data_IF_194908014605
#
_entry.id   IF_194908014605
#
_cell.length_a   1.000
_cell.length_b   1.000
_cell.length_c   1.000
_cell.angle_alpha   90.00
_cell.angle_beta   90.00
_cell.angle_gamma   90.00
#
_symmetry.space_group_name_H-M   'P 1'
#
loop_
_entity.id
_entity.type
_entity.pdbx_description
1 polymer ?
#
# COMPACT_ATOMS: atom_id res chain seq x y z
N UNK A 1 -43.49 69.05 39.63
CA UNK A 1 -42.63 69.09 40.67
C UNK A 1 -41.79 68.01 40.02
N UNK A 2 -40.39 67.62 39.23
CA UNK A 2 -39.48 67.09 38.59
C UNK A 2 -39.93 65.64 38.22
N UNK A 3 -39.89 66.13 36.61
CA UNK A 3 -39.96 64.46 35.13
C UNK A 3 -37.98 64.17 35.71
N UNK A 4 -38.17 63.17 36.69
CA UNK A 4 -36.51 61.98 35.89
C UNK A 4 -36.35 61.51 34.99
N UNK A 5 -35.16 61.65 34.12
CA UNK A 5 -35.04 61.10 33.46
C UNK A 5 -34.01 59.84 33.03
N UNK A 6 -34.02 59.20 32.59
CA UNK A 6 -33.93 57.50 32.48
C UNK A 6 -33.57 57.44 30.84
N UNK A 7 -32.03 57.56 30.75
CA UNK A 7 -31.49 57.24 29.26
C UNK A 7 -31.46 56.20 29.31
N UNK A 8 -31.98 56.26 27.52
CA UNK A 8 -31.67 54.85 27.21
C UNK A 8 -30.35 54.23 26.59
N UNK A 9 -29.85 53.22 26.64
CA UNK A 9 -28.29 52.96 26.13
C UNK A 9 -28.44 52.50 25.41
N UNK A 10 -28.19 52.39 23.78
CA UNK A 10 -28.20 52.22 22.99
C UNK A 10 -27.04 51.05 22.94
N UNK A 11 -27.31 49.48 22.95
CA UNK A 11 -26.61 48.33 22.98
C UNK A 11 -26.30 48.12 21.18
N UNK A 12 -25.32 48.35 20.70
CA UNK A 12 -24.56 48.20 19.56
C UNK A 12 -24.36 46.35 19.75
N UNK A 13 -25.43 46.12 19.02
CA UNK A 13 -25.22 44.65 18.80
C UNK A 13 -23.89 44.14 17.48
N UNK A 14 -22.60 43.93 17.74
CA UNK A 14 -21.70 43.23 17.06
C UNK A 14 -22.04 42.13 16.56
N UNK A 15 -22.58 42.48 15.08
CA UNK A 15 -22.69 40.61 14.77
C UNK A 15 -21.17 40.20 14.26
N UNK A 16 -20.70 39.26 14.76
CA UNK A 16 -19.73 38.19 14.78
C UNK A 16 -19.69 37.45 13.40
N UNK A 17 -19.35 37.97 12.45
CA UNK A 17 -19.49 37.46 11.20
C UNK A 17 -19.28 35.96 11.97
N UNK A 18 -19.31 34.95 12.14
CA UNK A 18 -18.78 33.55 11.85
C UNK A 18 -18.30 33.16 10.44
N UNK A 19 -17.12 33.71 10.46
CA UNK A 19 -16.03 32.57 9.57
C UNK A 19 -16.09 31.23 9.65
N UNK A 20 -17.40 30.83 8.22
CA UNK A 20 -16.98 29.59 8.39
C UNK A 20 -15.94 29.04 8.00
N UNK A 21 -15.34 28.11 8.35
CA UNK A 21 -13.88 27.38 7.65
C UNK A 21 -14.69 26.99 5.93
N UNK A 22 -13.33 27.45 5.10
CA UNK A 22 -14.29 27.13 3.65
C UNK A 22 -14.27 25.83 3.68
N UNK A 23 -15.12 25.30 3.18
CA UNK A 23 -15.98 23.64 2.71
C UNK A 23 -14.53 23.12 2.33
N UNK A 24 -14.23 22.09 3.07
CA UNK A 24 -13.25 21.14 2.08
C UNK A 24 -14.26 20.41 1.20
N UNK A 25 -14.92 20.12 0.25
CA UNK A 25 -15.27 19.74 -0.51
C UNK A 25 -15.77 18.40 -0.06
N UNK A 26 -17.04 18.04 0.69
CA UNK A 26 -17.11 17.07 1.05
C UNK A 26 -16.77 15.76 -0.04
N UNK A 27 -16.05 14.91 0.37
CA UNK A 27 -15.29 13.14 -0.81
C UNK A 27 -16.83 13.43 -0.57
N UNK A 28 -16.85 12.41 -2.02
CA UNK A 28 -18.23 11.71 -2.01
C UNK A 28 -18.30 9.91 -1.61
N UNK A 29 -18.94 9.90 -0.78
CA UNK A 29 -19.45 8.77 0.13
C UNK A 29 -19.69 7.63 -1.01
N UNK A 30 -19.31 6.43 -1.36
CA UNK A 30 -19.36 5.63 -2.45
C UNK A 30 -19.84 4.32 -1.86
N UNK A 31 -21.20 3.87 -1.82
CA UNK A 31 -21.68 2.79 -1.48
C UNK A 31 -21.11 1.45 -1.96
N UNK A 32 -20.83 0.27 -1.60
CA UNK A 32 -20.25 -0.89 -2.50
C UNK A 32 -21.41 -1.68 -3.03
N UNK A 33 -21.14 -1.51 -4.42
CA UNK A 33 -22.14 -2.69 -5.77
C UNK A 33 -21.79 -3.92 -5.52
N UNK A 34 -20.32 -4.25 -5.45
CA UNK A 34 -20.08 -5.73 -5.17
C UNK A 34 -19.74 -6.09 -3.84
N UNK A 35 -19.41 -7.37 -3.95
CA UNK A 35 -19.08 -8.36 -2.67
C UNK A 35 -17.48 -7.99 -3.19
N UNK A 36 -16.49 -8.09 -1.72
CA UNK A 36 -15.10 -8.44 -2.45
C UNK A 36 -15.33 -9.50 -2.76
N UNK A 37 -14.08 -9.90 -3.73
CA UNK A 37 -13.70 -10.63 -5.03
C UNK A 37 -11.77 -10.67 -4.21
N UNK A 38 -11.32 -11.94 -4.25
CA UNK A 38 -10.03 -12.62 -3.74
C UNK A 38 -9.52 -12.92 -5.29
N UNK A 39 -8.45 -12.18 -6.02
CA UNK A 39 -7.97 -13.02 -6.84
C UNK A 39 -6.73 -13.12 -6.66
N UNK A 40 -6.12 -14.84 -6.97
CA UNK A 40 -5.03 -15.55 -6.97
C UNK A 40 -4.16 -15.25 -7.99
N UNK A 41 -3.87 -14.34 -8.27
CA UNK A 41 -2.37 -14.33 -9.28
C UNK A 41 -1.22 -14.62 -8.98
N UNK A 42 -0.36 -15.34 -10.02
CA UNK A 42 0.61 -15.89 -10.16
C UNK A 42 1.50 -15.72 -9.12
N UNK A 43 1.74 -14.19 -8.98
CA UNK A 43 2.82 -13.87 -7.91
C UNK A 43 2.19 -12.51 -6.81
N UNK A 44 0.63 -12.66 -6.48
CA UNK A 44 0.13 -11.70 -5.43
C UNK A 44 -1.24 -12.17 -5.41
N UNK A 45 -1.88 -11.58 -4.79
CA UNK A 45 -3.08 -11.81 -3.88
C UNK A 45 -3.80 -9.83 -4.18
N UNK A 46 -5.12 -10.34 -4.92
CA UNK A 46 -5.54 -8.61 -4.87
C UNK A 46 -6.95 -9.22 -4.56
N UNK A 47 -7.61 -8.49 -3.81
CA UNK A 47 -8.94 -7.99 -3.03
C UNK A 47 -9.12 -6.81 -4.13
N UNK A 48 -10.61 -6.93 -4.33
CA UNK A 48 -10.85 -6.18 -5.30
C UNK A 48 -12.56 -5.84 -5.04
N UNK A 49 -13.12 -4.55 -4.75
CA UNK A 49 -14.30 -4.58 -5.11
C UNK A 49 -14.95 -3.18 -5.45
N UNK A 50 -15.77 -3.30 -6.21
CA UNK A 50 -16.51 -1.89 -6.80
C UNK A 50 -17.55 -1.25 -6.06
N UNK A 51 -17.45 0.36 -5.85
CA UNK A 51 -18.52 0.64 -5.20
C UNK A 51 -19.08 2.33 -5.93
N UNK A 52 -19.96 2.52 -5.90
CA UNK A 52 -20.99 3.98 -6.70
C UNK A 52 -21.13 3.29 -7.85
N UNK A 53 -21.77 4.46 -8.90
CA UNK A 53 -21.98 3.99 -10.22
C UNK A 53 -22.09 4.74 -11.50
N UNK A 54 -22.01 4.82 -12.42
CA UNK A 54 -22.32 5.45 -13.60
C UNK A 54 -20.32 6.50 -12.93
N UNK A 55 -20.63 7.79 -13.45
CA UNK A 55 -19.34 8.63 -13.59
C UNK A 55 -19.06 8.77 -11.83
N UNK A 56 -19.41 7.94 -10.66
CA UNK A 56 -18.95 7.78 -8.96
C UNK A 56 -18.54 6.55 -9.17
N UNK A 57 -18.64 5.91 -10.06
CA UNK A 57 -17.83 4.19 -9.83
C UNK A 57 -16.48 4.32 -10.02
N UNK A 58 -15.83 3.81 -8.56
CA UNK A 58 -14.56 3.35 -8.72
C UNK A 58 -14.59 1.78 -8.19
N UNK A 59 -13.46 1.31 -8.50
CA UNK A 59 -12.68 -0.19 -8.27
C UNK A 59 -11.83 0.26 -7.46
N UNK A 60 -11.44 -0.43 -6.26
CA UNK A 60 -10.52 -0.38 -5.73
C UNK A 60 -9.84 -1.80 -5.24
N UNK A 61 -8.60 -1.59 -5.21
CA UNK A 61 -7.42 -2.85 -5.52
C UNK A 61 -6.15 -2.79 -4.04
N UNK A 62 -6.14 -3.90 -3.27
CA UNK A 62 -5.83 -4.20 -2.46
C UNK A 62 -4.61 -5.31 -2.57
N UNK A 63 -3.21 -5.42 -3.19
CA UNK A 63 -2.39 -6.21 -3.52
C UNK A 63 -1.36 -6.53 -3.04
N UNK A 64 -1.31 -7.81 -2.24
CA UNK A 64 -0.40 -8.05 -1.82
C UNK A 64 0.70 -9.27 -2.10
N UNK A 65 2.10 -9.27 -1.83
CA UNK A 65 3.09 -10.32 -2.74
C UNK A 65 3.67 -10.74 -1.76
N UNK A 66 3.15 -10.97 -0.64
CA UNK A 66 3.48 -11.55 0.49
C UNK A 66 2.88 -11.77 1.80
N UNK A 67 2.59 -12.43 2.53
CA UNK A 67 2.09 -12.45 3.94
C UNK A 67 2.50 -11.61 4.35
N UNK A 68 2.10 -11.08 5.37
CA UNK A 68 1.96 -9.59 6.65
C UNK A 68 0.99 -8.94 6.65
N UNK A 69 0.54 -8.89 5.88
CA UNK A 69 -0.80 -7.75 5.74
C UNK A 69 -0.38 -6.24 5.21
N UNK A 70 0.59 -6.44 5.00
CA UNK A 70 1.15 -5.03 4.04
C UNK A 70 0.49 -5.21 2.50
N UNK A 71 -0.15 -4.15 2.07
CA UNK A 71 -0.56 -4.26 0.47
C UNK A 71 -0.34 -3.06 -0.28
N UNK A 72 -0.66 -2.94 -1.52
CA UNK A 72 -0.97 -1.51 -2.21
C UNK A 72 -2.25 -1.32 -2.75
N UNK A 73 -2.53 -0.07 -2.01
CA UNK A 73 -3.89 0.52 -2.43
C UNK A 73 -3.77 0.72 -4.02
N UNK A 74 -4.92 0.45 -5.34
CA UNK A 74 -4.76 1.33 -6.61
C UNK A 74 -6.68 1.62 -6.24
N UNK A 75 -7.29 2.85 -7.67
CA UNK A 75 -8.58 2.73 -7.53
C UNK A 75 -8.36 2.86 -8.85
N UNK A 76 -9.34 2.61 -9.23
CA UNK A 76 -9.86 2.76 -11.09
C UNK A 76 -11.28 3.58 -11.26
N UNK A 77 -11.49 4.58 -11.91
CA UNK A 77 -12.58 5.27 -12.23
C UNK A 77 -12.40 6.46 -12.32
N UNK A 78 -13.57 7.19 -12.72
CA UNK A 78 -12.85 9.19 -13.31
C UNK A 78 -12.69 9.98 -12.13
N UNK A 79 -13.31 9.02 -11.22
CA UNK A 79 -12.82 10.27 -9.49
C UNK A 79 -11.12 10.23 -9.70
N UNK A 80 -10.60 9.36 -10.20
CA UNK A 80 -9.20 8.83 -9.84
C UNK A 80 -8.08 9.85 -10.35
N UNK A 81 -8.80 10.76 -11.41
CA UNK A 81 -8.10 12.18 -11.69
C UNK A 81 -7.42 12.73 -10.61
N UNK A 82 -6.34 12.71 -10.96
CA UNK A 82 -5.00 13.81 -10.00
C UNK A 82 -5.63 15.21 -10.73
N UNK A 83 -5.26 15.87 -9.54
CA UNK A 83 -5.17 17.66 -9.97
C UNK A 83 -3.57 17.88 -10.48
N UNK A 84 -3.96 18.78 -11.49
CA UNK A 84 -2.31 19.02 -12.13
C UNK A 84 -1.39 19.55 -11.23
N UNK A 85 -1.06 19.59 -10.07
CA UNK A 85 -0.56 20.45 -9.04
C UNK A 85 -0.61 19.13 -8.22
N UNK A 86 -1.03 18.04 -7.64
CA UNK A 86 -0.90 16.95 -6.55
C UNK A 86 0.35 16.87 -6.78
N UNK A 87 1.61 16.41 -6.35
CA UNK A 87 2.66 15.40 -5.76
C UNK A 87 2.22 14.48 -4.94
N UNK A 88 1.17 14.38 -4.18
CA UNK A 88 0.95 13.22 -3.32
C UNK A 88 -0.57 13.35 -3.32
N UNK A 89 -0.94 11.80 -3.02
CA UNK A 89 -2.59 12.04 -2.41
C UNK A 89 -2.46 12.08 -0.95
N UNK A 90 -3.91 11.85 -0.32
CA UNK A 90 -4.12 11.73 0.94
C UNK A 90 -4.91 10.61 1.28
N UNK A 91 -4.21 9.72 1.67
CA UNK A 91 -5.07 8.67 1.51
C UNK A 91 -5.59 8.48 3.00
N UNK A 92 -7.09 7.90 3.31
CA UNK A 92 -8.18 7.82 4.43
C UNK A 92 -8.20 6.52 4.74
N UNK A 93 -7.80 6.07 5.63
CA UNK A 93 -8.59 4.88 6.38
C UNK A 93 -9.29 5.19 7.75
N UNK A 94 -10.77 5.57 7.28
CA UNK A 94 -11.21 5.64 8.13
C UNK A 94 -11.58 7.15 9.18
N UNK A 95 -11.31 7.67 9.51
CA UNK A 95 -11.11 8.87 10.94
C UNK A 95 -10.29 8.04 11.84
N UNK A 96 -9.33 7.15 11.85
CA UNK A 96 -8.49 6.40 12.24
C UNK A 96 -6.76 6.57 12.24
N UNK A 97 -6.56 7.17 10.35
CA UNK A 97 -5.54 7.62 9.92
C UNK A 97 -5.82 8.22 8.75
N UNK A 98 -5.10 9.72 8.55
CA UNK A 98 -4.98 10.00 7.29
C UNK A 98 -2.81 9.93 6.52
N UNK A 99 -2.82 9.83 5.69
CA UNK A 99 -1.41 10.02 5.55
C UNK A 99 -1.47 10.26 4.04
N UNK A 100 0.09 11.43 3.54
CA UNK A 100 0.16 11.50 2.20
C UNK A 100 0.82 10.27 1.61
N UNK A 101 0.44 10.10 0.26
CA UNK A 101 1.53 9.28 -0.71
C UNK A 101 1.30 9.42 -1.80
N UNK A 102 2.64 8.87 -2.73
CA UNK A 102 2.57 9.11 -3.43
C UNK A 102 2.47 7.88 -4.13
N UNK A 103 2.03 8.44 -6.17
CA UNK A 103 1.59 7.77 -6.48
C UNK A 103 1.78 7.78 -7.55
N UNK A 104 1.10 6.47 -8.91
CA UNK A 104 1.08 7.08 -10.59
C UNK A 104 -0.26 6.98 -10.80
N UNK A 105 -0.18 7.82 -11.68
CA UNK A 105 -1.36 7.58 -12.48
C UNK A 105 -1.43 6.11 -13.93
N UNK A 106 -2.42 5.73 -13.50
CA UNK A 106 -2.38 4.51 -14.32
C UNK A 106 -4.00 4.78 -15.45
N UNK A 107 -3.58 4.07 -16.52
CA UNK A 107 -4.73 3.60 -16.98
C UNK A 107 -5.09 1.67 -17.32
N UNK A 108 -6.27 1.69 -16.61
CA UNK A 108 -6.38 0.52 -16.66
C UNK A 108 -7.56 -0.16 -17.60
N UNK A 109 -7.26 -0.41 -18.80
CA UNK A 109 -7.77 -0.79 -20.39
C UNK A 109 -8.50 0.48 -20.23
N UNK A 110 -8.35 1.72 -20.76
CA UNK A 110 -9.11 3.03 -20.95
C UNK A 110 -9.96 3.74 -19.49
N UNK A 111 -9.63 2.95 -18.67
CA UNK A 111 -9.98 3.68 -17.70
C UNK A 111 -9.13 4.71 -16.45
N UNK A 112 -8.95 5.68 -15.90
CA UNK A 112 -8.08 6.52 -15.47
C UNK A 112 -7.92 5.92 -13.99
N UNK A 113 -6.91 5.33 -13.53
CA UNK A 113 -6.20 4.67 -12.22
C UNK A 113 -5.36 5.47 -11.48
N UNK A 114 -5.26 5.10 -10.18
CA UNK A 114 -4.09 5.70 -9.64
C UNK A 114 -3.58 4.16 -8.25
N UNK A 115 -2.20 4.01 -8.86
CA UNK A 115 -1.69 3.31 -7.94
C UNK A 115 -0.80 4.03 -6.55
N UNK A 116 -0.97 3.76 -5.51
CA UNK A 116 -0.01 4.26 -4.07
C UNK A 116 1.11 3.43 -4.39
N UNK A 117 2.53 4.52 -4.32
CA UNK A 117 4.10 3.62 -5.04
C UNK A 117 4.21 2.87 -3.63
N UNK A 118 3.66 2.99 -2.64
CA UNK A 118 4.56 2.20 -1.49
C UNK A 118 3.17 1.00 -1.14
N UNK A 119 3.70 -0.03 -0.30
CA UNK A 119 2.93 -0.81 0.67
C UNK A 119 2.46 0.55 1.71
N UNK A 120 1.35 -0.37 2.21
CA UNK A 120 0.61 0.50 3.15
C UNK A 120 -0.27 -1.03 4.35
N UNK A 121 -0.38 -0.61 5.16
CA UNK A 121 -0.70 -1.39 6.63
C UNK A 121 -2.42 -0.84 6.81
N UNK A 122 -2.91 -1.97 7.37
CA UNK A 122 -4.59 -1.38 8.16
C UNK A 122 -3.84 -0.80 9.12
N UNK A 123 -3.96 0.48 9.44
CA UNK A 123 -3.77 1.63 10.48
C UNK A 123 -1.81 1.01 11.11
N UNK A 124 -2.00 1.85 11.70
CA UNK A 124 -0.49 1.46 12.71
C UNK A 124 -0.25 0.13 12.58
N UNK A 125 1.48 -0.45 12.44
CA UNK A 125 1.60 -1.17 12.59
C UNK A 125 1.68 -1.63 14.68
N UNK A 126 1.66 -2.75 14.95
CA UNK A 126 1.58 -2.84 16.03
C UNK A 126 3.04 -3.34 17.11
N UNK A 127 2.87 -3.07 17.96
CA UNK A 127 3.91 -2.30 18.73
C UNK A 127 5.16 -3.44 18.80
N UNK A 128 6.09 -2.94 18.48
CA UNK A 128 8.07 -3.75 18.44
C UNK A 128 7.63 -4.48 17.01
N UNK A 129 6.27 -4.40 16.41
CA UNK A 129 6.92 -4.94 14.98
C UNK A 129 8.41 -4.02 14.24
N UNK A 130 8.13 -2.78 14.06
CA UNK A 130 9.44 -1.92 13.89
C UNK A 130 10.63 -2.12 14.38
N UNK A 131 11.06 -2.75 15.44
CA UNK A 131 11.72 -3.08 16.42
C UNK A 131 12.30 -4.58 15.75
N UNK A 132 11.74 -5.59 15.60
CA UNK A 132 11.57 -6.83 14.93
C UNK A 132 12.26 -6.65 14.17
N UNK A 133 11.67 -5.73 12.44
CA UNK A 133 12.15 -5.62 11.48
C UNK A 133 13.49 -4.83 11.15
N UNK A 134 14.11 -4.32 12.49
CA UNK A 134 15.11 -3.27 12.50
C UNK A 134 16.21 -4.77 12.91
N UNK A 135 15.59 -5.83 13.72
CA UNK A 135 16.33 -7.11 13.98
C UNK A 135 16.62 -8.46 13.40
N UNK A 136 15.97 -8.04 11.90
CA UNK A 136 15.80 -9.04 10.78
C UNK A 136 14.85 -10.19 11.93
N UNK A 137 14.15 -10.31 12.93
CA UNK A 137 13.14 -11.19 13.21
C UNK A 137 11.61 -11.56 12.14
N UNK A 138 11.63 -12.54 12.08
CA UNK A 138 10.28 -12.92 11.75
C UNK A 138 9.03 -11.90 12.27
N UNK A 139 8.27 -11.50 11.17
CA UNK A 139 6.75 -10.85 11.49
C UNK A 139 5.58 -11.67 10.74
N UNK A 140 4.94 -12.12 11.85
CA UNK A 140 3.42 -12.51 11.66
C UNK A 140 2.61 -11.59 10.89
N UNK A 141 2.46 -10.49 11.04
CA UNK A 141 1.63 -9.25 10.78
C UNK A 141 2.39 -7.34 10.83
N UNK A 142 1.97 -7.04 10.36
CA UNK A 142 1.86 -5.62 9.49
C UNK A 142 0.92 -4.80 10.25
N UNK A 143 -0.47 -6.22 10.75
CA UNK A 143 -1.47 -5.38 10.95
C UNK A 143 -2.04 -6.27 11.67
N UNK A 144 -3.06 -5.31 13.03
CA UNK A 144 -3.46 -6.02 14.16
C UNK A 144 -5.34 -6.35 13.60
N UNK A 145 -6.01 -7.80 13.71
CA UNK A 145 -7.40 -7.74 13.28
C UNK A 145 -8.37 -6.55 14.03
N UNK A 146 -7.40 -6.09 15.21
CA UNK A 146 -9.14 -5.42 16.12
C UNK A 146 -8.92 -3.91 15.15
N UNK A 147 -7.86 -3.69 14.89
CA UNK A 147 -8.10 -2.48 13.95
C UNK A 147 -7.99 -2.31 12.48
N UNK A 148 -8.07 -3.56 12.17
CA UNK A 148 -8.85 -3.90 10.53
C UNK A 148 -10.40 -3.80 10.92
N UNK A 149 -10.95 -4.12 11.86
CA UNK A 149 -12.20 -4.09 12.23
C UNK A 149 -12.92 -3.24 12.57
N UNK A 150 -12.42 -1.82 12.91
CA UNK A 150 -12.19 -0.64 13.11
C UNK A 150 -12.28 0.31 11.97
N UNK A 151 -11.45 -0.06 10.56
CA UNK A 151 -11.66 0.64 9.50
C UNK A 151 -12.80 0.21 8.22
N UNK A 152 -13.41 1.07 8.74
CA UNK A 152 -15.05 0.87 7.31
C UNK A 152 -14.95 1.53 6.20
N UNK A 153 -14.12 2.44 6.35
CA UNK A 153 -14.21 3.45 4.94
C UNK A 153 -12.22 3.31 4.95
N UNK A 154 -12.34 3.49 2.94
CA UNK A 154 -11.29 3.60 2.50
C UNK A 154 -11.22 4.62 1.79
N UNK A 155 -10.25 6.01 2.01
CA UNK A 155 -10.57 7.22 0.54
C UNK A 155 -9.32 7.50 0.49
N UNK A 156 -9.80 8.71 -0.64
CA UNK A 156 -8.30 9.19 -1.06
C UNK A 156 -8.83 10.84 -1.43
N UNK A 157 -8.93 11.43 -0.56
CA UNK A 157 -9.29 12.54 0.34
C UNK A 157 -8.36 14.19 -0.02
N UNK A 158 -7.37 14.02 -0.70
CA UNK A 158 -6.99 14.77 -1.34
C UNK A 158 -6.22 14.52 -2.24
N UNK A 159 -5.71 15.70 -3.15
CA UNK A 159 -5.14 15.58 -4.21
C UNK A 159 -6.25 14.82 -5.59
N UNK A 160 -7.35 14.97 -5.68
CA UNK A 160 -7.97 14.30 -6.80
C UNK A 160 -8.59 15.62 -7.27
N UNK A 161 -9.51 15.72 -8.33
CA UNK A 161 -10.36 16.32 -8.92
C UNK A 161 -11.48 16.36 -8.34
N UNK A 162 -12.21 15.01 -7.94
CA UNK A 162 -13.17 14.99 -7.06
C UNK A 162 -12.55 13.59 -6.12
N UNK A 163 -12.58 14.26 -4.70
CA UNK A 163 -12.32 13.02 -3.90
C UNK A 163 -13.32 12.40 -3.02
N UNK A 164 -13.09 11.18 -2.97
CA UNK A 164 -14.32 9.82 -2.65
C UNK A 164 -13.61 9.41 -1.32
N UNK A 165 -14.66 8.50 -0.97
CA UNK A 165 -14.30 7.81 0.32
C UNK A 165 -15.26 6.46 -0.44
N UNK A 166 -14.84 5.04 -0.12
CA UNK A 166 -15.91 3.79 -0.47
C UNK A 166 -15.86 3.06 1.06
N UNK A 167 -17.10 3.23 1.29
CA UNK A 167 -17.64 2.53 2.15
C UNK A 167 -17.31 0.76 2.57
N UNK A 168 -15.74 0.22 2.78
CA UNK A 168 -15.74 -1.06 2.29
C UNK A 168 -16.19 -1.65 3.30
N UNK A 169 -17.15 -1.15 4.71
CA UNK A 169 -17.47 -2.10 6.00
C UNK A 169 -15.96 -2.16 6.47
N UNK A 170 -16.45 -3.45 7.40
CA UNK A 170 -14.98 -3.94 7.80
C UNK A 170 -14.18 -4.92 7.58
N UNK A 171 -12.90 -4.11 7.41
CA UNK A 171 -11.80 -4.73 7.18
C UNK A 171 -11.07 -6.26 7.45
N UNK A 172 -11.44 -6.30 8.81
CA UNK A 172 -10.84 -7.73 9.31
C UNK A 172 -10.93 -9.57 8.62
N UNK A 173 -12.27 -9.37 7.95
CA UNK A 173 -12.36 -10.23 6.81
C UNK A 173 -11.97 -10.62 5.21
N UNK A 174 -11.87 -9.35 5.31
CA UNK A 174 -11.16 -9.24 3.46
C UNK A 174 -9.76 -9.28 3.73
N UNK A 175 -9.17 -8.49 5.08
CA UNK A 175 -7.76 -8.78 5.09
C UNK A 175 -7.09 -10.12 5.51
N UNK A 176 -7.80 -11.02 6.40
CA UNK A 176 -7.72 -12.31 6.99
C UNK A 176 -7.44 -13.49 5.38
N UNK A 177 -8.32 -12.78 4.56
CA UNK A 177 -8.70 -13.55 2.89
C UNK A 177 -7.29 -13.15 2.13
N UNK A 178 -6.85 -11.93 1.98
CA UNK A 178 -5.82 -11.63 1.67
C UNK A 178 -4.70 -12.65 2.38
N UNK A 179 -4.42 -12.48 3.80
CA UNK A 179 -3.17 -13.31 4.11
C UNK A 179 -2.94 -14.84 4.00
N UNK A 180 -4.67 -15.46 4.04
CA UNK A 180 -4.73 -16.77 3.73
C UNK A 180 -3.79 -17.33 2.32
N UNK A 181 -4.48 -16.21 1.20
CA UNK A 181 -3.79 -16.09 -0.26
C UNK A 181 -2.75 -15.98 0.02
N UNK A 182 -2.04 -15.15 0.77
CA UNK A 182 -0.71 -14.80 0.37
C UNK A 182 0.29 -15.96 1.11
N UNK A 183 -0.33 -16.54 2.04
CA UNK A 183 0.32 -17.86 2.23
C UNK A 183 0.45 -19.07 1.89
N UNK A 184 -0.69 -19.25 0.77
CA UNK A 184 -0.64 -20.00 -0.38
C UNK A 184 0.06 -19.95 -1.60
N UNK A 185 0.14 -18.90 -1.24
CA UNK A 185 1.23 -18.16 -2.67
C UNK A 185 3.15 -18.16 -2.47
N UNK A 186 3.30 -18.24 -0.79
CA UNK A 186 4.35 -19.08 -0.60
C UNK A 186 4.83 -20.25 -0.60
N UNK A 187 3.82 -21.81 -0.98
CA UNK A 187 3.68 -22.83 -0.94
C UNK A 187 4.56 -23.14 -2.43
N UNK A 188 4.06 -22.21 -3.22
CA UNK A 188 4.57 -22.32 -4.61
C UNK A 188 5.80 -21.61 -5.12
N UNK A 189 7.04 -21.34 -4.01
CA UNK A 189 8.53 -20.75 -3.81
C UNK A 189 9.71 -21.98 -3.93
N UNK A 190 9.28 -23.08 -4.06
CA UNK A 190 10.02 -23.94 -3.95
C UNK A 190 10.81 -23.77 -2.58
N UNK A 191 10.41 -23.29 -1.23
CA UNK A 191 11.09 -23.34 0.09
C UNK A 191 10.66 -24.58 1.16
N UNK A 192 11.41 -24.99 1.60
CA UNK A 192 11.04 -25.28 3.18
C UNK A 192 10.04 -24.40 4.06
N UNK A 193 8.86 -24.55 3.86
CA UNK A 193 8.37 -23.95 5.05
C UNK A 193 8.25 -24.38 6.31
N UNK A 194 8.68 -25.06 6.77
CA UNK A 194 8.70 -25.53 7.83
C UNK A 194 9.70 -25.05 8.63
N UNK A 195 10.85 -25.06 7.31
CA UNK A 195 12.21 -24.33 8.57
C UNK A 195 11.99 -22.85 8.39
N UNK A 196 10.84 -22.16 7.74
CA UNK A 196 11.00 -20.69 6.99
C UNK A 196 10.01 -20.43 8.59
N UNK A 197 9.11 -21.23 8.69
CA UNK A 197 7.61 -20.91 9.77
C UNK A 197 8.87 -20.97 11.31
N UNK A 198 10.25 -21.77 11.50
CA UNK A 198 10.99 -21.95 12.61
C UNK A 198 12.27 -20.91 12.56
N UNK A 199 11.90 -19.61 11.66
CA UNK A 199 13.37 -19.23 11.63
C UNK A 199 13.30 -18.43 12.70
N UNK A 200 14.64 -17.84 13.35
CA UNK A 200 15.12 -17.08 14.47
C UNK A 200 15.34 -15.47 13.59
N UNK A 201 15.44 -15.67 11.99
CA UNK A 201 16.10 -14.35 11.46
C UNK A 201 15.98 -14.80 10.09
N UNK A 202 15.31 -13.61 9.35
CA UNK A 202 14.80 -14.14 7.74
C UNK A 202 16.05 -13.20 7.40
N UNK A 203 16.18 -13.56 5.89
CA UNK A 203 17.38 -13.35 5.13
C UNK A 203 17.11 -11.88 4.97
N UNK A 204 18.32 -10.85 5.79
CA UNK A 204 18.15 -9.70 5.78
C UNK A 204 19.33 -8.92 5.05
N UNK A 205 19.14 -8.09 3.85
CA UNK A 205 19.67 -7.19 3.45
C UNK A 205 20.74 -6.46 3.71
N UNK A 206 21.77 -7.07 3.11
CA UNK A 206 23.36 -6.66 3.52
C UNK A 206 23.77 -5.11 3.21
N UNK A 207 22.66 -5.03 1.65
CA UNK A 207 23.46 -3.92 1.05
C UNK A 207 21.98 -3.02 0.93
N UNK A 208 21.68 -2.27 0.29
CA UNK A 208 20.42 -1.36 0.50
C UNK A 208 19.76 -1.52 -0.99
N UNK A 209 18.15 -2.05 -0.44
CA UNK A 209 17.56 -2.95 -1.49
C UNK A 209 17.43 -1.72 -2.50
N UNK A 210 17.03 -0.70 -2.15
CA UNK A 210 16.20 0.60 -3.59
C UNK A 210 17.59 1.09 -4.00
N UNK A 211 18.83 0.49 -4.11
CA UNK A 211 19.79 0.81 -5.01
C UNK A 211 20.35 -0.22 -6.20
N UNK A 212 19.34 -1.64 -5.55
CA UNK A 212 20.01 -2.92 -6.63
C UNK A 212 19.75 -2.87 -8.11
N UNK A 213 18.39 -1.75 -8.32
CA UNK A 213 17.96 -1.68 -9.61
C UNK A 213 17.16 -0.22 -9.97
N UNK A 214 18.03 0.45 -10.86
CA UNK A 214 18.15 1.78 -11.15
C UNK A 214 16.93 1.97 -12.42
N UNK A 215 16.48 3.78 -12.92
CA UNK A 215 16.06 3.91 -13.96
C UNK A 215 17.34 3.54 -15.16
N UNK A 216 18.28 4.33 -14.29
CA UNK A 216 19.45 3.72 -15.76
C UNK A 216 19.72 2.59 -15.77
N UNK A 217 19.61 1.96 -15.40
CA UNK A 217 20.05 0.09 -15.38
C UNK A 217 19.10 -0.38 -16.87
N UNK A 218 18.31 0.42 -16.93
CA UNK A 218 17.01 -0.12 -18.10
C UNK A 218 17.32 0.30 -19.21
N UNK A 219 16.94 -0.27 -20.43
CA UNK A 219 17.23 0.74 -21.67
C UNK A 219 16.31 1.77 -21.93
N UNK A 220 16.75 3.11 -22.59
CA UNK A 220 16.13 3.82 -22.60
C UNK A 220 14.75 4.07 -23.17
N UNK A 221 14.61 2.94 -23.79
CA UNK A 221 12.84 2.57 -24.39
C UNK A 221 12.25 2.40 -23.79
N UNK A 222 12.70 1.46 -22.20
CA UNK A 222 11.70 1.42 -20.98
C UNK A 222 11.63 2.23 -20.04
N UNK A 223 12.52 3.34 -19.74
CA UNK A 223 12.53 4.21 -19.09
C UNK A 223 11.18 5.09 -18.78
N UNK A 224 10.38 4.67 -17.74
CA UNK A 224 9.26 5.55 -17.23
C UNK A 224 8.98 5.26 -15.85
N UNK A 225 8.85 6.39 -14.98
CA UNK A 225 8.21 6.21 -13.78
C UNK A 225 7.35 4.87 -13.85
N UNK A 226 7.78 3.74 -11.97
CA UNK A 226 7.21 2.75 -12.24
C UNK A 226 7.46 1.58 -11.34
N UNK A 227 6.59 1.08 -10.29
CA UNK A 227 7.06 0.01 -9.60
C UNK A 227 7.27 -0.59 -9.51
N UNK A 228 8.50 -1.62 -8.83
CA UNK A 228 8.80 -3.20 -9.44
C UNK A 228 8.67 -3.83 -8.08
N UNK A 229 7.63 -4.54 -8.22
CA UNK A 229 7.87 -5.86 -7.02
C UNK A 229 8.45 -6.62 -7.15
N UNK A 230 8.91 -7.35 -6.43
CA UNK A 230 9.87 -8.55 -6.92
C UNK A 230 10.10 -9.46 -5.49
N UNK A 231 10.06 -10.95 -6.08
CA UNK A 231 10.72 -11.51 -5.13
C UNK A 231 11.91 -12.49 -5.44
N UNK A 232 12.64 -12.15 -4.16
CA UNK A 232 14.33 -12.99 -4.42
C UNK A 232 14.44 -14.28 -3.45
N UNK A 233 14.75 -15.70 -4.32
CA UNK A 233 15.19 -16.79 -2.88
C UNK A 233 16.51 -16.80 -2.98
N UNK A 234 16.70 -16.29 -1.40
CA UNK A 234 17.77 -16.14 -0.76
C UNK A 234 18.84 -18.04 -0.44
N UNK A 235 19.51 -18.07 -0.74
CA UNK A 235 20.20 -19.42 -0.55
C UNK A 235 20.77 -19.53 0.71
N UNK A 236 21.73 -20.24 1.43
CA UNK A 236 22.12 -20.30 1.96
C UNK A 236 23.82 -19.68 3.28
N UNK A 237 23.84 -19.08 1.90
CA UNK A 237 24.98 -18.49 1.59
C UNK A 237 24.64 -17.16 1.67
N UNK A 238 23.70 -16.16 1.46
CA UNK A 238 23.16 -14.74 1.54
C UNK A 238 22.88 -14.14 0.01
N UNK A 239 22.75 -15.10 -1.12
CA UNK A 239 23.12 -14.77 -2.23
C UNK A 239 21.59 -15.38 -2.88
N UNK A 240 21.19 -14.71 -4.29
CA UNK A 240 20.18 -14.66 -4.74
C UNK A 240 20.34 -15.88 -5.66
N UNK A 241 19.54 -16.75 -5.22
CA UNK A 241 19.24 -18.45 -6.16
C UNK A 241 18.38 -18.47 -7.45
N UNK A 242 16.99 -17.41 -6.72
CA UNK A 242 16.14 -17.14 -7.80
C UNK A 242 15.43 -15.49 -7.32
N UNK A 243 15.08 -15.03 -8.49
CA UNK A 243 14.19 -14.04 -9.18
C UNK A 243 13.36 -13.81 -9.69
N UNK A 244 11.87 -13.20 -9.05
CA UNK A 244 10.33 -12.71 -10.15
C UNK A 244 10.33 -11.51 -9.81
N UNK A 245 10.30 -11.04 -10.86
CA UNK A 245 9.26 -9.46 -11.21
C UNK A 245 7.49 -9.95 -10.97
N UNK A 246 6.86 -9.59 -10.61
CA UNK A 246 5.78 -9.70 -10.27
C UNK A 246 4.66 -8.87 -10.99
N UNK A 247 3.92 -9.42 -11.95
CA UNK A 247 3.01 -9.08 -12.94
C UNK A 247 3.47 -8.73 -14.39
N UNK A 248 4.99 -9.49 -14.71
CA UNK A 248 5.41 -9.19 -15.79
C UNK A 248 5.67 -10.89 -16.09
N UNK A 249 5.30 -11.22 -17.59
CA UNK A 249 6.41 -12.49 -18.07
C UNK A 249 7.77 -12.64 -17.49
N UNK A 250 7.66 -14.01 -17.09
CA UNK A 250 9.33 -14.08 -17.21
C UNK A 250 9.99 -14.25 -18.47
N UNK A 251 9.53 -14.06 -19.36
CA UNK A 251 10.56 -14.39 -20.98
C UNK A 251 10.40 -12.90 -21.09
N UNK A 252 10.04 -11.70 -20.42
CA UNK A 252 10.22 -10.16 -20.78
C UNK A 252 11.36 -9.76 -20.68
N UNK A 253 12.30 -9.01 -21.49
CA UNK A 253 13.26 -8.55 -21.74
C UNK A 253 13.58 -7.93 -20.69
N UNK A 254 12.40 -6.82 -19.78
CA UNK A 254 12.44 -6.61 -18.65
C UNK A 254 12.64 -6.99 -17.11
N UNK A 255 12.03 -8.46 -17.14
CA UNK A 255 12.10 -8.98 -16.02
C UNK A 255 13.68 -9.70 -16.20
N UNK A 256 13.88 -10.19 -17.47
CA UNK A 256 15.32 -10.67 -17.55
C UNK A 256 16.83 -9.42 -16.83
N UNK A 257 16.10 -8.37 -17.70
CA UNK A 257 17.33 -7.35 -17.05
C UNK A 257 17.05 -6.89 -15.53
N UNK A 258 15.56 -6.59 -15.03
CA UNK A 258 15.41 -6.23 -13.74
C UNK A 258 16.44 -7.53 -12.78
N UNK A 259 16.11 -8.69 -13.26
CA UNK A 259 16.35 -9.88 -12.19
C UNK A 259 17.85 -9.80 -12.18
N UNK A 260 18.54 -9.81 -13.53
CA UNK A 260 19.93 -9.84 -13.62
C UNK A 260 20.64 -8.48 -12.38
N UNK A 261 19.95 -7.74 -12.84
CA UNK A 261 20.72 -6.41 -12.19
C UNK A 261 20.47 -6.46 -10.27
N UNK A 262 19.23 -7.06 -9.93
CA UNK A 262 18.78 -7.13 -8.33
C UNK A 262 19.90 -8.84 -7.87
N UNK A 263 19.99 -9.56 -8.78
CA UNK A 263 21.17 -11.16 -8.49
C UNK A 263 22.01 -10.27 -8.44
N UNK A 264 22.88 -9.45 -9.02
CA UNK A 264 24.54 -8.75 -9.08
C UNK A 264 24.35 -7.72 -7.69
N UNK A 265 23.63 -6.83 -7.73
CA UNK A 265 23.67 -5.61 -6.44
C UNK A 265 22.84 -6.32 -5.19
N UNK A 266 22.18 -7.19 -4.85
CA UNK A 266 21.62 -7.74 -3.75
C UNK A 266 22.55 -8.72 -3.06
N UNK A 267 22.83 -8.51 -1.80
CA UNK A 267 23.53 -9.17 -0.65
C UNK A 267 22.73 -9.16 0.08
N UNK A 268 23.02 -10.71 1.15
CA UNK A 268 21.97 -10.85 2.61
C UNK A 268 22.92 -11.41 3.51
N UNK A 269 22.83 -11.16 4.55
CA UNK A 269 22.93 -11.90 5.73
C UNK A 269 21.89 -13.25 5.49
N UNK A 270 22.08 -14.69 5.75
CA UNK A 270 21.34 -15.49 5.35
C UNK A 270 20.51 -15.82 6.54
N UNK A 271 18.73 -16.02 6.19
CA UNK A 271 18.04 -16.39 7.11
C UNK A 271 18.54 -17.27 8.51
N UNK A 272 17.87 -17.73 9.57
CA UNK A 272 18.39 -18.45 10.31
C UNK A 272 17.77 -19.05 11.11
N UNK A 273 17.57 -20.48 11.46
CA UNK A 273 16.81 -21.31 11.83
C UNK A 273 16.82 -21.21 13.41
N UNK A 274 16.30 -22.01 14.26
CA UNK A 274 16.96 -21.86 16.14
C UNK A 274 17.92 -21.98 16.62
N UNK A 275 19.10 -22.92 15.54
CA UNK A 275 20.00 -23.28 16.57
C UNK A 275 21.04 -22.39 15.36
N UNK A 276 20.93 -21.23 14.99
CA UNK A 276 21.32 -20.39 13.84
C UNK A 276 21.75 -21.07 12.60
N UNK A 277 21.78 -22.19 12.30
CA UNK A 277 21.40 -22.93 10.94
C UNK A 277 21.26 -22.00 10.16
N UNK A 278 22.13 -21.74 8.77
CA UNK A 278 21.39 -21.07 7.52
C UNK A 278 20.67 -21.66 6.79
N UNK A 279 19.21 -21.07 6.48
CA UNK A 279 18.29 -21.43 5.82
C UNK A 279 17.78 -20.73 4.46
N UNK A 280 17.69 -21.56 3.18
CA UNK A 280 17.23 -21.28 2.23
C UNK A 280 15.52 -20.39 2.50
N UNK A 281 15.84 -18.99 2.70
CA UNK A 281 14.56 -18.36 3.03
C UNK A 281 13.98 -17.52 1.13
N UNK A 282 13.12 -16.22 1.57
CA UNK A 282 12.69 -15.53 0.44
C UNK A 282 13.28 -13.78 1.09
N UNK A 283 13.13 -13.04 -0.30
CA UNK A 283 13.00 -11.81 0.52
C UNK A 283 12.04 -11.24 -0.59
N UNK A 284 11.10 -10.42 -0.08
CA UNK A 284 9.67 -9.39 -1.12
C UNK A 284 9.76 -7.89 -1.30
N UNK A 285 10.36 -7.33 -2.26
CA UNK A 285 10.29 -5.87 -1.40
C UNK A 285 9.87 -5.07 -2.98
N UNK A 286 10.06 -3.86 -3.15
CA UNK A 286 9.88 -3.44 -4.15
C UNK A 286 10.65 -1.77 -4.12
N UNK A 287 10.80 -1.52 -5.64
CA UNK A 287 11.53 -0.51 -6.05
C UNK A 287 10.57 0.75 -6.51
N UNK A 288 10.39 1.87 -6.48
CA UNK A 288 9.87 2.71 -6.92
C UNK A 288 10.97 3.61 -7.80
N UNK A 289 11.30 2.89 -8.86
CA UNK A 289 11.80 3.52 -10.26
C UNK A 289 11.26 5.07 -10.55
N UNK A 290 11.82 6.46 -10.58
CA UNK A 290 11.71 7.57 -10.99
C UNK A 290 12.96 8.02 -11.38
N UNK A 291 12.78 8.67 -12.69
CA UNK A 291 13.90 9.61 -12.93
C UNK A 291 15.07 10.18 -11.46
#
# INVERSE_FOLDING_TARGET
MKPSSISHAALAAVALAAASPANAQDAVRLQPVTSWSLDYAQDSCRLIRTFGTGNQQVTLGLTAYAPGGMFFLSAAGELTRVTRRAENVTVALDAVESFDARYLQVDFDGTPGLLVTNAITMGRPPEGVMQAMRDGRPIESFSDPAVEAQVQSIGIVDGLEHEFIAETGSMQAPMAALMECTRELVTHWDIDQAANAALTRTARPATIPWRWLEMRDLPRSMRQPMIVNYRLIVDRQGRVADCHIAGTDESSEFAAIACARLAENASFLPAEGPDGTPVQSYFVSWINLVD
#
